data_IF_737828700973
#
_entry.id   IF_737828700973
#
_cell.length_a   1.000
_cell.length_b   1.000
_cell.length_c   1.000
_cell.angle_alpha   90.00
_cell.angle_beta   90.00
_cell.angle_gamma   90.00
#
_symmetry.space_group_name_H-M   'P 1'
#
loop_
_entity.id
_entity.type
_entity.pdbx_description
1 polymer ?
#
# COMPACT_ATOMS: atom_id res chain seq x y z
N UNK A 1 4.88 47.91 14.75
CA UNK A 1 4.77 46.88 14.83
C UNK A 1 5.97 46.34 16.73
N UNK A 2 6.02 45.94 17.45
CA UNK A 2 6.63 45.79 18.60
C UNK A 2 7.95 44.78 18.42
N UNK A 3 8.76 44.91 19.05
CA UNK A 3 10.21 43.51 18.78
C UNK A 3 9.96 42.71 19.46
N UNK A 4 9.90 41.22 19.18
CA UNK A 4 9.64 40.23 19.41
C UNK A 4 10.23 39.88 21.09
N UNK A 5 11.01 40.66 21.29
CA UNK A 5 11.73 40.62 22.60
C UNK A 5 10.98 41.45 23.62
N UNK A 6 9.87 41.50 23.14
CA UNK A 6 8.61 42.30 24.34
C UNK A 6 7.45 41.24 24.45
N UNK A 7 6.97 40.37 23.74
CA UNK A 7 5.95 39.94 23.66
C UNK A 7 6.50 38.58 24.38
N UNK A 8 7.53 38.34 25.09
CA UNK A 8 7.93 36.75 25.79
C UNK A 8 8.06 36.88 27.36
N UNK A 9 7.86 38.36 27.06
CA UNK A 9 7.97 39.06 29.20
C UNK A 9 6.14 38.58 30.15
N UNK A 10 5.43 38.22 28.99
CA UNK A 10 3.84 37.94 29.79
C UNK A 10 3.45 36.71 29.88
N UNK A 11 4.98 35.45 30.09
CA UNK A 11 4.80 34.24 30.27
C UNK A 11 4.66 33.84 31.67
N UNK A 12 3.24 33.62 32.31
CA UNK A 12 3.65 33.29 34.28
C UNK A 12 4.04 32.19 33.95
N UNK A 13 5.10 32.24 35.32
CA UNK A 13 5.86 31.08 35.73
C UNK A 13 5.15 30.06 36.37
N UNK A 14 3.69 30.02 36.20
CA UNK A 14 3.53 28.71 37.00
C UNK A 14 2.83 27.48 36.65
N UNK A 15 3.97 27.25 35.34
CA UNK A 15 3.79 26.38 34.27
C UNK A 15 5.35 25.24 34.76
N UNK A 16 6.03 25.12 35.61
CA UNK A 16 7.31 24.30 35.53
C UNK A 16 7.12 23.40 36.96
N UNK A 17 6.07 23.00 37.46
CA UNK A 17 6.48 21.42 38.08
C UNK A 17 5.24 20.47 37.96
N UNK A 18 6.16 19.57 36.85
CA UNK A 18 5.56 18.35 36.72
C UNK A 18 6.76 17.34 37.44
N UNK A 19 6.24 16.98 38.38
CA UNK A 19 7.04 15.88 38.92
C UNK A 19 7.13 14.63 38.35
N UNK A 20 8.85 14.23 38.12
CA UNK A 20 9.48 13.32 37.13
C UNK A 20 9.35 12.43 38.45
N UNK A 21 8.65 11.73 38.81
CA UNK A 21 8.42 10.40 39.62
C UNK A 21 8.13 9.75 38.66
N UNK A 22 9.42 8.85 38.43
CA UNK A 22 9.58 7.36 37.38
C UNK A 22 8.72 6.61 38.55
N UNK A 23 7.91 5.73 38.35
CA UNK A 23 7.76 3.89 38.58
C UNK A 23 8.38 3.26 38.56
N UNK A 24 9.43 3.11 39.65
CA UNK A 24 10.68 1.81 39.34
C UNK A 24 9.51 0.65 39.63
N UNK A 25 9.33 -0.14 38.50
CA UNK A 25 8.63 -1.43 38.40
C UNK A 25 9.83 -2.55 38.88
N UNK A 26 10.24 -3.17 40.07
CA UNK A 26 10.45 -4.46 40.30
C UNK A 26 10.14 -5.30 39.18
N UNK A 27 11.05 -6.04 38.66
CA UNK A 27 10.93 -7.15 37.42
C UNK A 27 10.83 -8.40 38.23
N UNK A 28 9.66 -8.43 39.06
CA UNK A 28 9.70 -10.19 39.58
C UNK A 28 9.89 -11.18 38.66
N UNK A 29 11.22 -11.75 38.37
CA UNK A 29 11.41 -13.31 37.70
C UNK A 29 10.55 -14.43 38.72
N UNK A 30 9.75 -14.61 37.53
CA UNK A 30 8.73 -16.01 38.38
C UNK A 30 9.39 -16.33 37.01
N UNK A 31 10.21 -17.94 37.46
CA UNK A 31 10.66 -18.94 36.54
C UNK A 31 9.52 -20.12 36.71
N UNK A 32 9.30 -20.04 35.38
CA UNK A 32 8.50 -21.20 35.72
C UNK A 32 8.87 -22.52 34.41
N UNK A 33 9.45 -23.50 34.81
CA UNK A 33 10.04 -24.31 34.26
C UNK A 33 8.81 -25.67 34.02
N UNK A 34 8.07 -25.43 32.60
CA UNK A 34 7.09 -26.27 32.23
C UNK A 34 7.46 -27.24 31.07
N UNK A 35 7.71 -28.15 31.71
CA UNK A 35 7.85 -29.70 30.08
C UNK A 35 6.51 -30.61 30.59
N UNK A 36 5.77 -30.26 28.84
CA UNK A 36 4.77 -31.46 28.74
C UNK A 36 4.52 -31.27 27.63
N UNK A 37 5.60 -32.21 26.44
CA UNK A 37 5.14 -33.59 25.33
C UNK A 37 4.36 -33.82 25.49
N UNK A 38 3.06 -33.13 24.19
CA UNK A 38 1.94 -33.93 23.83
C UNK A 38 2.31 -34.57 22.85
N UNK A 39 1.85 -35.87 22.67
CA UNK A 39 1.48 -36.25 21.89
C UNK A 39 0.40 -36.53 20.92
N UNK A 40 0.65 -36.57 19.50
CA UNK A 40 -0.68 -36.10 18.42
C UNK A 40 -1.07 -38.09 19.16
N UNK A 41 -2.26 -37.96 19.09
CA UNK A 41 -3.79 -39.30 19.66
C UNK A 41 -3.85 -39.26 18.08
N UNK A 42 -3.50 -40.14 17.41
CA UNK A 42 -4.14 -40.37 15.85
C UNK A 42 -5.41 -41.33 16.14
N UNK A 43 -6.67 -40.35 15.92
CA UNK A 43 -7.82 -41.29 16.55
C UNK A 43 -8.10 -41.87 14.23
N UNK A 44 -8.12 -43.43 14.54
CA UNK A 44 -8.49 -44.04 13.71
C UNK A 44 -9.91 -44.86 13.97
N UNK A 45 -11.31 -44.51 13.03
CA UNK A 45 -12.58 -44.79 13.35
C UNK A 45 -12.72 -45.08 12.01
N UNK A 46 -13.03 -45.83 11.28
CA UNK A 46 -13.89 -46.97 11.10
C UNK A 46 -15.01 -46.47 10.60
N UNK A 47 -15.56 -46.66 9.24
CA UNK A 47 -16.35 -47.37 9.01
C UNK A 47 -17.67 -47.73 9.20
N UNK A 48 -18.58 -46.89 8.77
CA UNK A 48 -19.62 -47.98 8.54
C UNK A 48 -20.74 -47.25 7.25
N UNK A 49 -20.58 -47.74 6.29
CA UNK A 49 -21.45 -46.96 5.28
C UNK A 49 -23.22 -47.83 5.68
N UNK A 50 -23.96 -46.93 5.75
CA UNK A 50 -25.36 -47.66 6.11
C UNK A 50 -26.12 -46.35 4.92
N UNK A 51 -26.56 -47.71 3.78
CA UNK A 51 -27.21 -47.21 2.30
C UNK A 51 -28.72 -46.84 3.31
N UNK A 52 -29.30 -45.88 2.76
CA UNK A 52 -30.60 -45.02 3.09
C UNK A 52 -30.82 -44.82 1.14
N UNK A 53 -31.55 -45.86 0.62
CA UNK A 53 -32.12 -45.42 -0.72
C UNK A 53 -33.37 -44.58 -1.09
N UNK A 54 -32.94 -43.52 -1.47
CA UNK A 54 -33.47 -42.38 -1.51
C UNK A 54 -34.27 -42.40 -3.43
N UNK A 55 -35.02 -43.41 -3.95
CA UNK A 55 -35.68 -42.60 -5.16
C UNK A 55 -35.32 -41.96 -6.18
N UNK A 56 -34.49 -41.63 -6.97
CA UNK A 56 -33.69 -40.64 -7.76
C UNK A 56 -35.39 -40.21 -8.66
N UNK A 57 -35.89 -39.14 -8.10
CA UNK A 57 -37.15 -38.56 -9.58
C UNK A 57 -36.44 -37.30 -9.84
N UNK A 58 -36.36 -37.98 -11.27
CA UNK A 58 -35.61 -37.72 -12.19
C UNK A 58 -36.58 -36.51 -12.78
N UNK A 59 -36.33 -35.12 -12.21
CA UNK A 59 -36.87 -33.88 -12.72
C UNK A 59 -36.53 -33.49 -14.24
N UNK A 60 -37.03 -33.33 -15.21
CA UNK A 60 -36.24 -32.91 -15.99
C UNK A 60 -36.72 -31.65 -16.16
N UNK A 61 -36.03 -30.28 -15.39
CA UNK A 61 -36.23 -29.29 -15.49
C UNK A 61 -35.50 -28.58 -17.13
N UNK A 62 -36.36 -28.25 -17.80
CA UNK A 62 -36.68 -27.66 -19.01
C UNK A 62 -34.82 -26.27 -18.61
N UNK A 63 -34.19 -25.87 -19.72
CA UNK A 63 -33.38 -25.09 -19.28
C UNK A 63 -34.29 -23.59 -19.62
N UNK A 64 -34.63 -23.08 -18.45
CA UNK A 64 -34.81 -21.21 -18.34
C UNK A 64 -34.12 -20.64 -18.64
N UNK A 65 -33.78 -20.32 -20.16
CA UNK A 65 -33.06 -19.18 -20.45
C UNK A 65 -33.27 -18.40 -19.87
N UNK A 66 -32.57 -18.00 -18.75
CA UNK A 66 -32.55 -16.91 -18.03
C UNK A 66 -31.82 -15.91 -18.25
N UNK A 67 -32.14 -15.21 -18.90
CA UNK A 67 -31.76 -13.57 -19.65
C UNK A 67 -30.99 -12.92 -18.88
N UNK A 68 -29.55 -13.38 -18.13
CA UNK A 68 -29.33 -13.17 -17.47
C UNK A 68 -28.49 -11.81 -17.51
N UNK A 69 -29.25 -10.83 -17.62
CA UNK A 69 -28.79 -9.56 -17.74
C UNK A 69 -27.93 -8.95 -16.98
N UNK A 70 -26.97 -8.88 -17.15
CA UNK A 70 -25.59 -8.87 -16.28
C UNK A 70 -26.57 -6.77 -15.59
N UNK A 71 -26.38 -6.53 -14.36
CA UNK A 71 -26.84 -5.21 -14.26
C UNK A 71 -25.48 -4.68 -14.49
N UNK A 72 -25.42 -4.28 -15.77
CA UNK A 72 -24.56 -3.24 -16.19
C UNK A 72 -24.83 -1.71 -16.31
N UNK A 73 -24.82 -2.21 -14.62
CA UNK A 73 -24.56 -0.34 -14.16
C UNK A 73 -23.77 -0.21 -13.11
N UNK A 74 -22.74 0.18 -14.00
CA UNK A 74 -21.58 0.74 -12.92
C UNK A 74 -22.21 2.54 -12.67
N UNK A 75 -22.79 2.04 -11.16
CA UNK A 75 -23.35 3.27 -10.57
C UNK A 75 -21.97 4.29 -10.33
N UNK A 76 -22.25 5.45 -10.55
CA UNK A 76 -21.22 6.50 -9.96
C UNK A 76 -20.83 6.49 -8.37
N UNK A 77 -21.95 5.15 -7.85
CA UNK A 77 -21.39 5.21 -5.88
C UNK A 77 -20.12 3.90 -5.94
N UNK A 78 -19.84 3.69 -7.25
CA UNK A 78 -18.69 2.37 -6.67
C UNK A 78 -17.44 3.35 -5.96
N UNK A 79 -17.43 3.13 -4.64
CA UNK A 79 -16.18 3.87 -3.64
C UNK A 79 -14.75 3.27 -4.13
N UNK A 80 -14.52 2.40 -4.82
CA UNK A 80 -13.88 1.84 -5.45
C UNK A 80 -12.69 2.90 -6.35
N UNK A 81 -13.82 3.51 -7.04
CA UNK A 81 -13.58 4.84 -8.16
C UNK A 81 -13.28 6.32 -7.48
N UNK A 82 -13.34 5.70 -6.05
CA UNK A 82 -13.03 7.15 -5.41
C UNK A 82 -11.73 7.22 -5.12
N UNK A 83 -10.82 8.17 -4.90
CA UNK A 83 -9.53 8.27 -3.68
C UNK A 83 -10.15 7.76 -2.48
N UNK A 84 -9.31 6.91 -1.64
CA UNK A 84 -9.18 6.61 -0.32
C UNK A 84 -9.25 7.44 0.80
N UNK A 85 -8.95 8.95 0.88
CA UNK A 85 -8.91 9.72 1.84
C UNK A 85 -10.45 10.67 1.44
N UNK A 86 -11.54 10.05 0.51
CA UNK A 86 -13.28 10.57 0.15
C UNK A 86 -13.46 9.38 1.40
N UNK A 87 -13.30 8.33 1.32
CA UNK A 87 -14.33 6.77 1.37
C UNK A 87 -13.86 6.74 2.77
N UNK A 88 -14.67 6.51 3.77
CA UNK A 88 -14.53 5.02 4.80
C UNK A 88 -14.14 3.98 4.79
N UNK A 89 -15.01 3.50 3.50
CA UNK A 89 -14.89 2.29 2.99
C UNK A 89 -13.43 1.94 2.64
N UNK A 90 -12.99 2.39 1.76
CA UNK A 90 -11.29 2.73 1.32
C UNK A 90 -10.29 2.56 2.50
N UNK A 91 -10.77 3.64 3.14
CA UNK A 91 -9.90 3.67 4.45
C UNK A 91 -9.69 2.20 5.36
N UNK A 92 -11.12 1.52 5.56
CA UNK A 92 -10.68 0.29 6.08
C UNK A 92 -10.03 -0.91 5.52
N UNK A 93 -10.53 -0.68 4.05
CA UNK A 93 -9.91 -1.48 3.03
C UNK A 93 -8.74 -1.89 3.05
N UNK A 94 -7.97 -0.28 3.29
CA UNK A 94 -6.80 -0.39 3.06
C UNK A 94 -5.90 -0.55 4.29
N UNK A 95 -6.36 -0.86 5.58
CA UNK A 95 -5.90 -0.77 7.23
C UNK A 95 -5.96 -2.31 6.56
N UNK A 96 -7.46 -2.86 6.41
CA UNK A 96 -7.27 -4.59 6.82
C UNK A 96 -6.50 -5.09 5.65
N UNK A 97 -6.19 -4.86 4.44
CA UNK A 97 -5.27 -5.09 3.40
C UNK A 97 -3.82 -4.88 4.61
N UNK A 98 -3.12 -4.21 5.07
CA UNK A 98 -2.18 -3.88 5.30
C UNK A 98 -1.55 -4.60 6.80
N UNK A 99 -3.12 -4.75 7.47
CA UNK A 99 -3.10 -5.39 8.76
C UNK A 99 -2.71 -7.59 7.59
N UNK A 100 -3.47 -7.65 7.20
CA UNK A 100 -3.36 -9.24 6.71
C UNK A 100 -1.29 -9.13 6.13
N UNK A 101 -1.03 -7.96 5.23
CA UNK A 101 0.19 -8.42 5.16
C UNK A 101 1.57 -8.43 6.29
N UNK A 102 0.97 -7.34 7.34
CA UNK A 102 1.88 -7.47 8.23
C UNK A 102 1.71 -8.90 9.26
N UNK A 103 0.16 -9.61 9.18
CA UNK A 103 0.36 -10.50 10.21
C UNK A 103 0.63 -11.99 8.89
N UNK A 104 1.22 -11.95 7.79
CA UNK A 104 1.53 -12.36 7.16
C UNK A 104 2.81 -13.09 6.72
N UNK A 105 4.03 -11.70 7.60
CA UNK A 105 5.41 -11.65 7.62
C UNK A 105 6.12 -11.95 8.83
N UNK A 106 7.28 -12.50 8.91
CA UNK A 106 7.81 -12.61 10.26
C UNK A 106 8.07 -11.12 10.87
N UNK A 107 7.52 -10.96 11.83
CA UNK A 107 7.57 -10.08 12.92
C UNK A 107 8.95 -10.62 13.88
N UNK A 108 10.08 -9.68 13.77
CA UNK A 108 10.73 -9.79 14.41
C UNK A 108 10.50 -8.52 15.76
N UNK A 109 9.88 -8.69 16.67
CA UNK A 109 9.70 -7.97 17.75
C UNK A 109 9.73 -6.68 17.37
N UNK A 110 8.50 -6.36 16.35
CA UNK A 110 7.46 -5.24 16.09
C UNK A 110 6.53 -4.74 17.00
N UNK A 111 7.00 -3.81 17.56
CA UNK A 111 5.43 -3.56 18.75
C UNK A 111 3.84 -3.11 18.09
N UNK A 112 3.34 -3.32 18.70
CA UNK A 112 1.74 -3.22 18.37
C UNK A 112 1.73 -1.38 17.98
N UNK A 113 2.24 -0.89 18.52
CA UNK A 113 1.94 0.50 18.14
C UNK A 113 2.99 1.43 17.38
N UNK A 114 4.15 0.29 16.35
CA UNK A 114 4.06 0.54 15.45
C UNK A 114 3.21 0.37 14.36
N UNK A 115 2.27 -0.37 14.03
CA UNK A 115 1.51 -0.80 13.62
C UNK A 115 0.48 0.62 13.20
N UNK A 116 0.33 0.89 14.05
CA UNK A 116 -0.37 2.10 13.67
C UNK A 116 -0.18 3.39 12.83
N UNK A 117 1.41 3.45 13.13
CA UNK A 117 2.33 4.62 12.73
C UNK A 117 2.46 3.84 11.45
N UNK A 118 2.01 2.75 11.21
CA UNK A 118 2.11 2.68 9.75
C UNK A 118 1.31 2.58 8.41
N UNK A 119 -0.04 2.23 9.28
CA UNK A 119 -1.08 2.63 8.43
C UNK A 119 -1.10 3.91 9.19
N UNK A 120 -1.61 4.84 9.48
CA UNK A 120 -1.04 6.15 9.48
C UNK A 120 -0.38 6.76 8.02
N UNK A 121 1.01 6.34 8.26
CA UNK A 121 1.83 6.49 6.84
C UNK A 121 1.17 6.21 5.67
N UNK A 122 0.81 5.43 5.69
CA UNK A 122 0.01 5.03 4.34
C UNK A 122 -1.15 5.90 3.70
N UNK A 123 -2.45 5.62 4.81
CA UNK A 123 -3.26 6.42 4.71
C UNK A 123 -2.88 8.14 4.20
N UNK A 124 -2.10 8.28 5.08
CA UNK A 124 -1.24 9.71 4.27
C UNK A 124 -0.68 9.66 2.95
N UNK A 125 -0.27 9.04 2.33
CA UNK A 125 0.81 9.06 0.95
C UNK A 125 -0.33 8.57 -0.21
N UNK A 126 -1.13 7.31 0.58
CA UNK A 126 -1.96 6.59 -0.17
C UNK A 126 -3.65 7.04 -1.22
N UNK A 127 -3.88 8.04 0.21
CA UNK A 127 -4.85 8.32 0.32
C UNK A 127 -5.54 9.30 -1.08
N UNK A 128 -4.50 9.74 -1.97
CA UNK A 128 -4.86 10.55 -3.24
C UNK A 128 -5.27 9.51 -4.12
N UNK A 129 -4.75 8.34 -4.09
CA UNK A 129 -5.31 7.03 -5.01
C UNK A 129 -6.33 6.28 -4.97
N UNK A 130 -7.21 5.50 -6.13
CA UNK A 130 -7.80 4.59 -5.93
C UNK A 130 -7.74 3.53 -5.27
N UNK A 131 -8.56 3.20 -4.43
CA UNK A 131 -8.42 1.71 -3.87
C UNK A 131 -7.80 0.82 -4.80
N UNK A 132 -8.52 0.55 -5.65
CA UNK A 132 -7.95 -0.69 -6.99
C UNK A 132 -6.91 -0.76 -7.53
N UNK A 133 -5.73 0.78 -7.51
CA UNK A 133 -4.73 0.95 -8.67
C UNK A 133 -3.71 0.85 -7.31
N UNK A 134 -3.66 0.87 -6.05
CA UNK A 134 -3.30 1.04 -4.57
C UNK A 134 -3.09 -0.99 -4.12
N UNK A 135 -4.45 -1.37 -4.40
CA UNK A 135 -4.38 -3.43 -4.85
C UNK A 135 -3.70 -3.64 -5.56
N UNK A 136 -3.74 -3.01 -6.35
CA UNK A 136 -3.17 -4.00 -7.59
C UNK A 136 -1.21 -3.66 -7.59
N UNK A 137 -1.20 -2.53 -7.63
CA UNK A 137 0.24 -2.19 -6.96
C UNK A 137 1.06 -3.19 -5.87
N UNK A 138 0.41 -3.31 -4.90
CA UNK A 138 0.65 -3.65 -3.46
C UNK A 138 0.43 -5.31 -4.17
N UNK A 139 -0.26 -5.86 -4.92
CA UNK A 139 -0.07 -7.12 -5.17
C UNK A 139 1.32 -7.43 -5.97
N UNK A 140 0.90 -6.31 -6.97
CA UNK A 140 2.63 -6.41 -8.09
C UNK A 140 4.03 -6.38 -7.21
N UNK A 141 3.40 -5.57 -6.51
CA UNK A 141 5.13 -5.72 -5.51
C UNK A 141 5.43 -6.76 -4.32
N UNK A 142 4.29 -7.59 -3.84
CA UNK A 142 4.83 -8.71 -3.03
C UNK A 142 4.82 -10.06 -3.96
N UNK A 143 4.26 -10.26 -5.12
CA UNK A 143 4.59 -10.92 -5.75
C UNK A 143 6.15 -10.50 -6.13
N UNK A 144 6.70 -9.37 -6.19
CA UNK A 144 7.99 -9.72 -6.89
C UNK A 144 9.36 -9.52 -5.93
N UNK A 145 8.60 -9.14 -4.85
CA UNK A 145 10.05 -8.73 -3.53
C UNK A 145 8.90 -9.21 -1.93
N UNK A 146 10.14 -10.27 -1.64
CA UNK A 146 9.62 -10.60 -0.18
C UNK A 146 9.22 -9.66 0.81
N UNK A 147 10.27 -8.43 0.88
CA UNK A 147 9.83 -7.26 1.73
C UNK A 147 8.68 -6.52 2.16
N UNK A 148 8.45 -5.96 2.61
CA UNK A 148 6.96 -5.23 2.63
C UNK A 148 7.06 -3.88 1.84
N UNK A 149 6.46 -3.38 1.40
CA UNK A 149 6.31 -2.08 0.37
C UNK A 149 6.31 -0.95 1.22
N UNK A 150 6.64 0.02 1.12
CA UNK A 150 6.97 1.35 1.68
C UNK A 150 6.05 1.69 0.92
N UNK A 151 5.33 2.52 1.39
CA UNK A 151 4.33 3.63 0.44
C UNK A 151 4.95 4.44 -0.81
N UNK A 152 6.18 5.08 -0.86
CA UNK A 152 6.59 5.29 -2.05
C UNK A 152 6.45 3.94 -3.67
N UNK A 153 7.46 2.72 -2.60
CA UNK A 153 7.26 1.90 -3.53
C UNK A 153 6.05 1.60 -4.55
N UNK A 154 5.00 2.05 -3.61
CA UNK A 154 3.51 1.58 -4.30
C UNK A 154 3.21 3.12 -5.00
N UNK A 155 3.77 3.85 -4.49
CA UNK A 155 3.39 4.96 -5.73
C UNK A 155 4.05 5.02 -7.12
N UNK A 156 5.43 4.56 -7.06
CA UNK A 156 6.84 4.21 -7.87
C UNK A 156 5.91 3.08 -8.85
N UNK A 157 4.95 2.45 -8.59
CA UNK A 157 4.28 1.53 -9.54
C UNK A 157 2.72 2.25 -9.83
N UNK A 158 2.12 2.77 -9.07
CA UNK A 158 1.33 3.51 -10.00
C UNK A 158 1.66 4.42 -10.60
N UNK A 159 2.74 5.55 -10.39
CA UNK A 159 2.93 6.76 -10.86
C UNK A 159 3.82 6.74 -10.92
N UNK A 160 5.05 6.00 -12.05
CA UNK A 160 6.44 5.99 -11.99
C UNK A 160 7.21 7.37 -12.18
N UNK A 161 8.18 7.20 -11.68
CA UNK A 161 8.84 8.60 -11.79
C UNK A 161 9.32 8.98 -13.32
N UNK A 162 8.47 9.99 -14.01
CA UNK A 162 8.98 10.39 -14.88
C UNK A 162 10.75 10.29 -15.36
N UNK A 163 11.27 9.30 -16.24
CA UNK A 163 12.57 8.86 -16.47
C UNK A 163 13.17 10.60 -17.06
N UNK A 164 14.45 10.53 -15.86
CA UNK A 164 15.27 11.61 -16.29
C UNK A 164 15.99 11.26 -17.58
N UNK A 165 15.65 12.57 -18.93
CA UNK A 165 16.52 12.52 -19.22
C UNK A 165 17.82 12.90 -19.18
N UNK A 166 19.51 12.50 -20.08
CA UNK A 166 20.35 12.74 -19.78
C UNK A 166 20.85 13.57 -20.65
N UNK A 167 21.45 14.43 -20.12
CA UNK A 167 22.20 15.65 -20.96
C UNK A 167 22.91 14.83 -21.83
N UNK A 168 23.54 13.88 -21.76
CA UNK A 168 24.92 13.65 -22.42
C UNK A 168 24.30 12.69 -23.88
N UNK A 169 23.04 12.39 -23.39
CA UNK A 169 22.61 11.65 -24.88
C UNK A 169 21.67 12.96 -25.66
N UNK A 170 21.72 13.67 -25.21
CA UNK A 170 20.92 15.23 -26.06
C UNK A 170 21.50 15.63 -26.44
N UNK A 171 23.21 16.15 -25.87
CA UNK A 171 24.02 16.65 -26.45
C UNK A 171 24.71 15.70 -27.99
N UNK A 172 24.49 14.13 -27.95
CA UNK A 172 25.28 13.43 -28.86
C UNK A 172 24.18 13.26 -29.53
N UNK A 173 23.06 13.34 -29.56
CA UNK A 173 21.78 13.35 -30.63
C UNK A 173 21.93 14.64 -31.74
N UNK A 174 22.71 15.84 -30.55
CA UNK A 174 22.13 17.23 -31.36
C UNK A 174 23.36 17.08 -32.02
N UNK A 175 24.74 16.33 -31.33
CA UNK A 175 25.71 16.60 -32.21
C UNK A 175 25.42 16.12 -33.49
N UNK A 176 24.81 14.81 -33.29
CA UNK A 176 24.47 13.65 -34.77
C UNK A 176 23.92 14.40 -35.88
N UNK A 177 22.62 15.42 -35.40
CA UNK A 177 21.16 16.19 -35.77
C UNK A 177 22.35 17.59 -36.65
N UNK A 178 23.35 18.01 -36.00
CA UNK A 178 24.13 19.14 -36.68
C UNK A 178 25.20 18.42 -38.14
N UNK A 179 25.62 16.73 -38.29
CA UNK A 179 26.28 16.58 -39.58
C UNK A 179 25.58 16.30 -40.65
N UNK A 180 25.70 16.62 -41.81
CA UNK A 180 24.47 16.83 -43.05
C UNK A 180 24.62 15.66 -43.61
N UNK A 181 24.61 14.21 -43.53
CA UNK A 181 24.85 12.83 -43.76
C UNK A 181 24.19 12.01 -42.58
N UNK A 182 24.09 12.37 -41.41
CA UNK A 182 23.94 11.11 -40.65
C UNK A 182 22.32 10.86 -40.06
N UNK A 183 22.07 9.85 -40.39
CA UNK A 183 20.30 10.02 -40.07
C UNK A 183 20.42 9.85 -38.53
N UNK A 184 19.31 10.75 -38.19
CA UNK A 184 18.80 10.63 -37.08
C UNK A 184 17.13 10.26 -36.62
N UNK A 185 16.94 8.99 -36.71
CA UNK A 185 15.67 8.64 -36.11
C UNK A 185 14.66 9.40 -35.49
N UNK A 186 13.31 9.54 -35.78
CA UNK A 186 12.39 10.22 -35.45
C UNK A 186 12.48 9.70 -33.35
N UNK A 187 12.57 8.53 -33.02
CA UNK A 187 12.40 8.50 -31.70
C UNK A 187 13.80 9.58 -30.94
N UNK A 188 14.60 9.62 -30.93
CA UNK A 188 15.78 10.68 -30.70
C UNK A 188 15.64 12.33 -30.84
N UNK A 189 15.23 12.34 -31.68
CA UNK A 189 13.96 13.62 -32.44
C UNK A 189 13.45 14.45 -31.69
N UNK A 190 12.51 13.22 -30.89
CA UNK A 190 11.52 13.26 -29.81
C UNK A 190 11.70 13.33 -28.49
N UNK A 191 13.48 12.73 -28.15
CA UNK A 191 14.34 12.90 -26.81
C UNK A 191 14.58 13.93 -26.70
N UNK A 192 14.83 14.63 -27.81
CA UNK A 192 16.00 15.95 -27.82
C UNK A 192 14.48 17.23 -27.38
N UNK A 193 13.47 16.86 -28.15
CA UNK A 193 12.45 18.22 -27.84
C UNK A 193 11.80 17.81 -26.40
N UNK A 194 11.30 16.57 -25.68
CA UNK A 194 11.25 16.33 -24.82
C UNK A 194 11.91 16.84 -23.70
N UNK A 195 13.72 16.80 -23.61
CA UNK A 195 14.57 17.25 -22.80
C UNK A 195 14.61 18.35 -23.07
N UNK A 196 14.71 19.36 -23.84
CA UNK A 196 14.23 20.97 -23.87
C UNK A 196 13.19 21.53 -23.14
N UNK A 197 12.07 20.50 -23.39
CA UNK A 197 10.53 20.84 -22.74
C UNK A 197 10.88 21.29 -20.66
N UNK A 198 11.30 20.06 -20.73
CA UNK A 198 11.74 19.41 -19.44
C UNK A 198 13.40 20.62 -18.78
N UNK A 199 13.82 20.71 -19.40
CA UNK A 199 14.62 22.20 -19.24
C UNK A 199 14.03 23.77 -18.84
N UNK A 200 13.39 23.98 -19.95
CA UNK A 200 12.04 24.47 -19.84
C UNK A 200 11.16 24.82 -18.76
N UNK A 201 10.46 23.31 -18.31
CA UNK A 201 10.17 23.71 -17.37
C UNK A 201 10.69 24.06 -15.78
N UNK A 202 11.90 23.22 -15.65
CA UNK A 202 12.62 23.68 -14.60
C UNK A 202 13.14 24.95 -14.36
N UNK A 203 13.27 26.19 -15.15
CA UNK A 203 13.78 27.36 -15.14
C UNK A 203 12.46 28.43 -15.04
N UNK A 204 11.09 27.78 -14.95
CA UNK A 204 9.28 28.33 -14.93
C UNK A 204 9.32 28.51 -13.65
N UNK A 205 9.61 27.91 -12.53
CA UNK A 205 9.23 27.94 -11.09
C UNK A 205 10.48 28.35 -10.30
#
# INVERSE_FOLDING_TARGET
>A
MKPLSEVLKDIPATLLQQDTRLPTQQLGLTSIAGKATTPYQTNHLDSMAQETGYPLTVETQQPVQETREWPSSKSETDWRCRPINQTLQGQNELTTMLFQTYASQKSYGDKAEMMEFKDSMFQLVLGKYQFADVKQAFIDHVSRKADLPTPSDIVNIIDPPKEKLSQAVYIDIKRRMAMPNEYVPDYEKKYCREFEAQELAKIGD
#
